data_IF_193050160330
#
_entry.id   IF_193050160330
#
_cell.length_a   1.000
_cell.length_b   1.000
_cell.length_c   1.000
_cell.angle_alpha   90.00
_cell.angle_beta   90.00
_cell.angle_gamma   90.00
#
_symmetry.space_group_name_H-M   'P 1'
#
loop_
_entity.id
_entity.type
_entity.pdbx_description
1 polymer ?
#
# COMPACT_ATOMS: atom_id res chain seq x y z
N UNK A 1 34.43 -63.78 3.10
CA UNK A 1 33.30 -63.18 2.84
C UNK A 1 33.65 -61.51 3.41
N UNK A 2 33.63 -60.47 2.25
CA UNK A 2 33.50 -59.53 2.71
C UNK A 2 32.18 -58.45 2.71
N UNK A 3 31.77 -58.14 3.96
CA UNK A 3 30.37 -56.94 4.27
C UNK A 3 31.37 -55.60 3.69
N UNK A 4 30.37 -55.52 2.38
CA UNK A 4 30.11 -53.98 2.58
C UNK A 4 28.77 -53.10 2.85
N UNK A 5 29.54 -52.66 3.86
CA UNK A 5 28.47 -51.33 4.80
C UNK A 5 27.82 -50.17 3.69
N UNK A 6 26.41 -50.56 3.69
CA UNK A 6 25.76 -48.55 3.16
C UNK A 6 26.05 -47.87 3.72
N UNK A 7 26.48 -46.99 3.79
CA UNK A 7 26.59 -45.88 3.90
C UNK A 7 25.34 -45.10 3.09
N UNK A 8 24.05 -44.59 4.17
CA UNK A 8 23.06 -44.14 3.87
C UNK A 8 23.12 -42.94 4.33
N UNK A 9 23.31 -41.68 3.52
CA UNK A 9 24.03 -40.41 3.56
C UNK A 9 22.09 -39.64 3.87
N UNK A 10 21.55 -39.54 4.89
CA UNK A 10 20.24 -38.89 5.08
C UNK A 10 20.76 -37.26 4.68
N UNK A 11 20.49 -37.13 3.72
CA UNK A 11 20.46 -35.69 3.33
C UNK A 11 18.90 -34.75 4.18
N UNK A 12 18.97 -34.44 4.86
CA UNK A 12 18.49 -33.51 5.39
C UNK A 12 17.96 -32.29 4.82
N UNK A 13 17.18 -32.00 4.09
CA UNK A 13 16.52 -30.71 3.32
C UNK A 13 15.92 -30.33 4.77
N UNK A 14 16.57 -29.25 5.63
CA UNK A 14 15.92 -28.38 6.27
C UNK A 14 15.08 -27.39 5.21
N UNK A 15 14.12 -27.09 5.14
CA UNK A 15 13.22 -25.87 4.44
C UNK A 15 14.18 -24.89 4.98
N UNK A 16 14.36 -24.33 4.19
CA UNK A 16 14.89 -22.28 4.39
C UNK A 16 13.70 -21.91 4.51
N UNK A 17 13.58 -22.13 5.67
CA UNK A 17 12.12 -20.65 6.11
C UNK A 17 12.82 -19.36 7.03
N UNK A 18 12.54 -18.95 5.07
CA UNK A 18 12.80 -17.73 4.95
C UNK A 18 12.73 -16.47 6.21
N UNK A 19 13.69 -16.60 6.90
CA UNK A 19 13.51 -15.34 8.43
C UNK A 19 12.67 -13.94 7.33
N UNK A 20 11.83 -14.07 8.31
CA UNK A 20 11.09 -12.33 7.81
C UNK A 20 11.42 -11.29 8.96
N UNK A 21 11.55 -9.95 8.80
CA UNK A 21 11.61 -9.57 9.69
C UNK A 21 10.91 -8.09 10.02
N UNK A 22 10.03 -7.64 10.81
CA UNK A 22 9.16 -6.54 11.62
C UNK A 22 10.31 -5.71 12.39
N UNK A 23 10.03 -4.41 11.49
CA UNK A 23 10.21 -2.92 12.28
C UNK A 23 9.46 -2.07 12.26
N UNK A 24 9.29 -1.82 13.48
CA UNK A 24 8.12 -0.78 13.93
C UNK A 24 9.24 0.49 14.45
N UNK A 25 8.44 1.74 14.20
CA UNK A 25 9.11 3.27 14.45
C UNK A 25 7.76 4.51 14.55
N UNK A 26 8.44 5.19 15.42
CA UNK A 26 7.23 6.08 15.19
C UNK A 26 8.19 7.76 14.39
N UNK A 27 7.76 8.35 13.80
CA UNK A 27 8.28 9.51 13.26
C UNK A 27 7.81 10.50 14.42
N UNK A 28 8.86 11.50 15.44
CA UNK A 28 7.86 12.89 15.70
C UNK A 28 7.55 13.66 14.93
N UNK A 29 6.60 14.78 15.14
CA UNK A 29 6.36 15.62 14.72
C UNK A 29 7.93 17.20 14.55
N UNK A 30 8.01 17.12 13.43
CA UNK A 30 8.63 18.46 13.31
C UNK A 30 7.84 19.88 14.09
N UNK A 31 9.19 21.39 13.91
CA UNK A 31 8.09 22.21 14.44
C UNK A 31 7.06 22.69 13.37
N UNK A 32 7.18 22.38 11.95
CA UNK A 32 5.98 22.96 11.18
C UNK A 32 4.91 21.73 10.89
N UNK A 33 5.27 20.61 11.44
CA UNK A 33 4.13 19.41 11.43
C UNK A 33 3.24 19.99 12.22
N UNK A 34 1.86 19.36 12.22
CA UNK A 34 0.59 19.37 12.76
C UNK A 34 -0.08 18.20 13.10
N UNK A 35 0.89 16.99 12.84
CA UNK A 35 0.63 15.60 13.15
C UNK A 35 0.63 15.27 14.67
N UNK A 36 0.00 14.74 15.63
CA UNK A 36 0.44 14.34 16.90
C UNK A 36 1.36 13.02 16.78
N UNK A 37 1.09 11.86 16.16
CA UNK A 37 1.34 10.90 15.94
C UNK A 37 1.92 10.41 14.46
N UNK A 38 2.63 9.76 14.41
CA UNK A 38 3.02 9.25 13.05
C UNK A 38 3.79 7.69 13.12
N UNK A 39 3.16 6.71 13.57
CA UNK A 39 4.01 5.01 13.70
C UNK A 39 3.42 3.95 12.78
N UNK A 40 4.79 3.74 12.49
CA UNK A 40 4.55 2.60 11.29
C UNK A 40 5.35 1.64 11.49
N UNK A 41 4.50 0.42 10.86
CA UNK A 41 5.51 -1.20 10.62
C UNK A 41 5.15 -1.58 9.79
N UNK A 42 6.53 -2.46 9.04
CA UNK A 42 6.64 -3.23 7.88
C UNK A 42 7.25 -4.43 8.53
N UNK A 43 6.78 -5.38 7.52
CA UNK A 43 7.01 -6.29 7.50
C UNK A 43 7.96 -6.52 5.86
N UNK A 44 8.99 -7.10 5.77
CA UNK A 44 9.92 -7.87 5.27
C UNK A 44 10.22 -9.33 4.93
N UNK A 45 10.58 -9.65 4.50
CA UNK A 45 10.56 -11.28 3.71
C UNK A 45 12.23 -10.88 3.39
N UNK A 46 13.35 -11.75 4.63
CA UNK A 46 14.59 -12.01 3.97
C UNK A 46 14.88 -12.52 2.85
N UNK A 47 14.07 -13.33 2.32
CA UNK A 47 14.00 -14.19 1.08
C UNK A 47 13.97 -13.07 -0.31
N UNK A 48 13.59 -12.03 -0.23
CA UNK A 48 13.56 -10.88 -1.31
C UNK A 48 14.77 -10.82 -1.14
N UNK A 49 15.56 -10.40 -2.29
CA UNK A 49 17.18 -10.23 -2.38
C UNK A 49 16.57 -8.74 -2.42
N UNK A 50 15.61 -8.21 -3.89
CA UNK A 50 15.64 -6.54 -4.11
C UNK A 50 13.73 -6.54 -4.28
N UNK A 51 13.03 -5.69 -2.70
CA UNK A 51 11.89 -5.03 -3.11
C UNK A 51 11.30 -4.49 -4.56
N UNK A 52 10.26 -5.05 -4.85
CA UNK A 52 9.71 -3.97 -6.32
C UNK A 52 8.81 -2.91 -5.43
N UNK A 53 8.30 -2.71 -4.43
CA UNK A 53 7.29 -2.23 -3.86
C UNK A 53 6.76 -2.39 -2.50
N UNK A 54 5.84 -1.35 -2.08
CA UNK A 54 5.61 -1.37 -0.80
C UNK A 54 4.23 -1.43 -0.72
N UNK A 55 3.38 -2.80 -0.41
CA UNK A 55 1.96 -2.73 -0.22
C UNK A 55 1.30 -2.03 1.09
N UNK A 56 0.77 -0.58 1.00
CA UNK A 56 0.55 -0.14 2.28
C UNK A 56 -0.79 -0.21 2.47
N UNK A 57 -1.91 -0.97 3.97
CA UNK A 57 -2.48 -0.33 4.06
C UNK A 57 -2.95 1.01 5.02
N UNK A 58 -3.63 1.63 5.08
CA UNK A 58 -4.30 2.72 5.22
C UNK A 58 -5.55 2.98 6.34
N UNK A 59 -5.81 3.14 7.33
CA UNK A 59 -7.00 2.64 8.23
C UNK A 59 -7.89 3.86 7.72
N UNK A 60 -8.91 3.29 8.74
CA UNK A 60 -10.06 4.70 8.46
C UNK A 60 -9.61 5.97 9.75
N UNK A 61 -10.74 6.37 10.13
CA UNK A 61 -10.46 7.81 10.72
C UNK A 61 -10.26 6.57 12.19
N UNK A 62 -8.99 7.24 13.23
CA UNK A 62 -8.98 6.79 14.63
C UNK A 62 -8.31 5.61 15.07
N UNK A 63 -8.17 5.07 13.45
CA UNK A 63 -7.76 3.42 13.10
C UNK A 63 -6.04 3.36 12.95
N UNK A 64 -5.88 2.28 13.55
CA UNK A 64 -4.49 1.37 13.44
C UNK A 64 -4.64 0.24 12.69
N UNK A 65 -3.71 0.41 11.54
CA UNK A 65 -3.36 -0.72 10.46
C UNK A 65 -2.18 -1.35 11.36
N UNK A 66 -1.33 -1.25 11.71
CA UNK A 66 -0.11 -1.65 12.17
C UNK A 66 -0.14 -3.24 12.04
N UNK A 67 -1.04 -4.07 12.45
CA UNK A 67 -1.48 -5.35 13.04
C UNK A 67 -1.41 -6.16 11.66
N UNK A 68 -2.00 -5.66 10.13
CA UNK A 68 -2.12 -6.22 8.85
C UNK A 68 -0.40 -7.10 8.72
N UNK A 69 0.68 -6.37 9.24
CA UNK A 69 2.22 -6.95 8.75
C UNK A 69 2.13 -8.38 9.37
N UNK A 70 1.54 -9.07 10.63
CA UNK A 70 0.74 -10.17 11.34
C UNK A 70 -0.07 -11.14 10.40
N UNK A 71 -0.89 -10.39 9.25
CA UNK A 71 -1.74 -11.26 8.54
C UNK A 71 -0.92 -12.65 7.45
N UNK A 72 -0.87 -12.75 7.66
CA UNK A 72 -0.03 -14.32 6.86
C UNK A 72 -0.52 -14.26 5.43
N UNK A 73 -2.05 -14.00 5.21
CA UNK A 73 -2.99 -14.03 3.62
C UNK A 73 -2.08 -12.90 3.44
N UNK A 74 -2.39 -11.48 3.77
CA UNK A 74 -1.51 -10.25 3.36
C UNK A 74 0.07 -10.70 3.00
N UNK A 75 1.10 -11.31 3.64
CA UNK A 75 2.65 -11.78 3.31
C UNK A 75 2.43 -12.62 2.10
N UNK A 76 1.73 -13.77 2.36
CA UNK A 76 1.53 -15.01 0.86
C UNK A 76 1.37 -13.67 -0.30
N UNK A 77 0.73 -13.05 0.23
CA UNK A 77 0.04 -11.72 -1.69
C UNK A 77 1.37 -11.02 -1.96
N UNK A 78 1.91 -10.66 -0.72
CA UNK A 78 3.16 -9.59 -1.65
C UNK A 78 4.14 -10.06 -1.70
N UNK A 79 4.44 -11.29 -1.01
CA UNK A 79 5.62 -12.27 -1.68
C UNK A 79 5.91 -12.08 -3.15
N UNK A 80 4.68 -12.42 -3.79
CA UNK A 80 4.43 -12.86 -5.09
C UNK A 80 5.29 -11.93 -5.90
N UNK A 81 5.05 -10.18 -5.55
CA UNK A 81 5.10 -8.99 -6.47
C UNK A 81 6.43 -9.15 -5.49
N UNK A 82 7.69 -9.44 -4.76
CA UNK A 82 8.21 -8.99 -4.33
C UNK A 82 8.25 -7.94 -3.52
N UNK A 83 6.87 -7.47 -2.99
CA UNK A 83 6.68 -6.63 -1.84
C UNK A 83 7.02 -6.38 -0.14
N UNK A 84 7.37 -5.15 0.31
CA UNK A 84 6.93 -5.42 2.15
C UNK A 84 5.57 -5.05 2.55
N UNK A 85 5.13 -5.24 3.48
CA UNK A 85 3.75 -4.65 4.24
C UNK A 85 3.88 -3.78 4.70
N UNK A 86 3.23 -2.79 4.80
CA UNK A 86 2.99 -1.87 5.77
C UNK A 86 1.76 -1.81 6.20
N UNK A 87 1.40 -1.19 7.35
CA UNK A 87 0.25 -1.03 8.04
C UNK A 87 0.75 0.86 8.76
N UNK A 88 -0.06 1.28 9.17
CA UNK A 88 0.17 2.79 9.73
C UNK A 88 -0.95 2.76 11.12
N UNK A 89 -0.17 4.05 12.14
CA UNK A 89 -1.26 4.68 12.88
C UNK A 89 -1.15 6.03 12.81
N UNK A 90 -1.60 6.77 12.21
CA UNK A 90 -1.73 8.01 11.58
C UNK A 90 -2.32 8.77 12.42
N UNK A 91 -2.35 10.18 13.06
CA UNK A 91 -2.71 11.29 13.23
C UNK A 91 -2.97 12.30 12.10
N UNK A 92 -3.94 13.19 12.02
CA UNK A 92 -4.41 14.50 10.80
C UNK A 92 -3.72 13.70 9.71
N UNK A 93 -4.24 13.27 9.37
CA UNK A 93 -3.62 12.50 7.69
C UNK A 93 -4.17 13.55 6.35
N UNK A 94 -3.90 14.67 7.02
CA UNK A 94 -3.58 16.02 5.68
C UNK A 94 -2.34 16.31 5.03
N UNK A 95 -2.09 16.30 3.69
CA UNK A 95 -0.50 16.23 3.29
C UNK A 95 -0.01 17.67 4.05
N UNK A 96 -0.69 18.90 4.51
CA UNK A 96 -0.33 20.13 5.45
C UNK A 96 0.44 19.74 6.56
N UNK A 97 -0.36 18.67 7.21
CA UNK A 97 0.51 18.32 8.53
C UNK A 97 1.79 18.06 8.91
N UNK A 98 2.14 17.65 7.73
CA UNK A 98 3.65 16.92 7.48
C UNK A 98 3.38 15.36 7.32
N UNK A 99 2.49 14.88 7.34
CA UNK A 99 2.61 13.56 7.74
C UNK A 99 2.91 12.86 6.75
N UNK A 100 3.47 13.52 5.12
CA UNK A 100 3.61 12.58 3.98
C UNK A 100 5.31 12.70 4.24
N UNK A 101 5.86 14.09 4.85
CA UNK A 101 6.90 13.95 4.57
C UNK A 101 7.85 12.48 5.92
N UNK A 102 7.01 12.50 7.01
CA UNK A 102 6.83 11.02 8.21
C UNK A 102 6.69 10.05 7.50
N UNK A 103 6.24 9.94 6.35
CA UNK A 103 6.44 8.20 5.72
C UNK A 103 7.83 7.97 4.97
N UNK A 104 7.87 9.10 4.16
CA UNK A 104 9.30 9.39 3.33
C UNK A 104 10.15 8.84 4.84
N UNK A 105 10.34 9.83 5.75
CA UNK A 105 11.32 9.82 6.88
C UNK A 105 11.80 8.42 7.32
N UNK A 106 10.10 7.56 7.78
CA UNK A 106 10.24 6.19 7.88
C UNK A 106 11.08 5.62 6.60
N UNK A 107 10.49 5.42 5.15
CA UNK A 107 11.06 4.34 4.62
C UNK A 107 12.25 4.69 4.52
N UNK A 108 13.41 5.97 4.87
CA UNK A 108 14.92 6.20 4.67
C UNK A 108 15.66 5.66 5.65
N UNK A 109 14.75 5.77 7.09
CA UNK A 109 15.16 5.35 8.10
C UNK A 109 15.29 3.48 8.25
N UNK A 110 14.28 2.73 7.59
CA UNK A 110 13.74 1.57 7.17
C UNK A 110 15.37 1.01 6.26
N UNK A 111 15.36 2.16 5.15
CA UNK A 111 16.36 1.32 4.24
C UNK A 111 17.28 1.67 4.79
N UNK A 112 17.96 2.33 5.27
CA UNK A 112 19.30 2.42 6.29
C UNK A 112 19.79 1.33 7.24
N UNK A 113 18.86 0.50 8.50
CA UNK A 113 18.63 -0.18 9.01
C UNK A 113 18.70 -1.11 8.56
N UNK A 114 18.01 -1.46 7.28
CA UNK A 114 17.79 -3.05 6.90
C UNK A 114 19.64 -3.18 5.85
N UNK A 115 19.99 -2.13 5.08
CA UNK A 115 20.84 -2.10 4.12
C UNK A 115 20.28 -2.64 3.10
N UNK A 116 18.97 -1.76 2.54
CA UNK A 116 18.40 -1.97 1.42
C UNK A 116 17.94 -0.56 0.72
N UNK A 117 18.95 -0.27 0.00
CA UNK A 117 19.26 1.26 -0.65
C UNK A 117 17.59 1.38 -1.42
N UNK A 118 17.62 0.55 -2.13
CA UNK A 118 16.47 0.35 -3.31
C UNK A 118 14.87 1.04 -2.46
N UNK A 119 14.79 0.73 -1.46
CA UNK A 119 13.18 1.28 -0.39
C UNK A 119 13.30 2.27 -0.92
N UNK A 120 14.19 3.37 -0.77
CA UNK A 120 13.86 4.75 -1.29
C UNK A 120 13.33 5.04 -2.50
N UNK A 121 13.47 4.34 -3.58
CA UNK A 121 12.81 4.60 -4.61
C UNK A 121 11.69 3.70 -5.31
N UNK A 122 11.81 2.64 -4.49
CA UNK A 122 10.15 1.67 -5.24
C UNK A 122 9.03 2.53 -4.49
N UNK A 123 8.09 2.37 -5.09
CA UNK A 123 6.59 2.47 -5.38
C UNK A 123 5.59 2.13 -4.07
N UNK A 124 4.94 2.49 -3.81
CA UNK A 124 3.67 2.64 -2.80
C UNK A 124 2.60 2.06 -3.93
N UNK A 125 2.00 0.66 -3.23
CA UNK A 125 0.79 0.27 -3.67
C UNK A 125 -0.22 0.33 -2.66
N UNK A 126 -0.77 1.64 -2.77
CA UNK A 126 -2.04 2.28 -1.27
C UNK A 126 -3.00 1.36 -1.45
N UNK A 127 -3.29 0.76 -0.24
CA UNK A 127 -4.40 0.32 0.01
C UNK A 127 -5.68 0.93 1.65
N UNK A 128 -6.56 1.91 1.24
CA UNK A 128 -6.34 3.06 1.98
C UNK A 128 -8.53 2.37 2.03
N UNK A 129 -8.97 2.47 3.56
CA UNK A 129 -10.54 2.21 3.80
C UNK A 129 -9.97 3.81 4.84
N UNK A 130 -12.05 4.31 4.17
CA UNK A 130 -12.73 5.55 4.86
C UNK A 130 -11.73 6.64 4.26
N UNK A 131 -11.02 7.34 5.88
CA UNK A 131 -10.11 8.60 5.69
C UNK A 131 -8.33 8.05 5.21
N UNK A 132 -8.58 6.60 5.72
CA UNK A 132 -7.01 5.95 4.15
C UNK A 132 -7.62 6.32 3.03
N UNK A 133 -8.06 5.89 2.34
CA UNK A 133 -8.74 5.87 1.10
C UNK A 133 -8.35 7.74 0.60
N UNK A 134 -9.26 8.74 1.50
CA UNK A 134 -8.84 9.76 0.96
C UNK A 134 -6.96 10.04 0.95
N UNK A 135 -6.57 9.96 2.27
CA UNK A 135 -5.38 10.06 2.38
C UNK A 135 -4.91 9.42 1.43
N UNK A 136 -4.54 8.16 1.15
CA UNK A 136 -4.23 7.73 -0.24
C UNK A 136 -4.19 8.51 -1.87
N UNK A 137 -5.31 9.08 -2.08
CA UNK A 137 -5.43 9.65 -2.59
C UNK A 137 -5.20 11.31 -2.81
N UNK A 138 -4.93 11.79 -1.66
CA UNK A 138 -4.19 13.16 -1.46
C UNK A 138 -2.73 12.89 -1.44
N UNK A 139 -2.28 11.60 -1.23
CA UNK A 139 -0.67 11.04 -1.01
C UNK A 139 -0.23 11.31 -2.72
N UNK A 140 -1.51 10.44 -3.49
CA UNK A 140 -0.66 10.54 -4.60
C UNK A 140 -1.18 11.72 -5.57
N UNK A 141 -1.59 12.34 -5.00
CA UNK A 141 -1.63 14.34 -5.72
C UNK A 141 -0.15 14.52 -5.20
N UNK A 142 -0.05 14.27 -4.07
CA UNK A 142 1.37 15.12 -3.60
C UNK A 142 2.25 14.39 -3.83
N UNK A 143 2.55 12.93 -4.56
CA UNK A 143 3.93 12.67 -4.74
C UNK A 143 3.47 11.36 -5.74
N UNK A 144 3.10 11.72 -7.16
CA UNK A 144 1.77 10.48 -8.14
C UNK A 144 3.81 9.84 -8.27
N UNK A 145 4.88 9.93 -8.29
CA UNK A 145 5.78 9.47 -9.14
C UNK A 145 6.11 8.14 -8.18
N UNK A 146 5.89 7.91 -6.48
CA UNK A 146 5.78 7.32 -5.75
C UNK A 146 4.78 6.17 -5.59
N UNK A 147 3.58 6.68 -6.34
CA UNK A 147 2.23 5.93 -6.52
C UNK A 147 2.22 4.93 -7.58
N UNK A 148 2.46 3.20 -7.26
CA UNK A 148 2.08 2.33 -8.28
C UNK A 148 0.77 2.49 -8.99
N UNK A 149 -0.03 2.15 -7.57
CA UNK A 149 -1.81 2.30 -7.80
C UNK A 149 -2.62 2.65 -6.33
N UNK A 150 -3.65 3.01 -6.41
CA UNK A 150 -4.30 3.17 -5.41
C UNK A 150 -5.90 2.28 -5.58
N UNK A 151 -6.17 1.59 -3.82
CA UNK A 151 -7.41 1.24 -4.09
C UNK A 151 -7.97 2.44 -2.63
N UNK A 152 -8.71 2.75 -2.73
CA UNK A 152 -9.59 3.91 -1.84
C UNK A 152 -11.21 3.08 -1.72
N UNK A 153 -10.86 2.59 -0.44
CA UNK A 153 -12.36 2.13 -0.07
C UNK A 153 -12.92 2.86 0.59
N UNK A 154 -14.28 3.03 -0.02
CA UNK A 154 -15.35 4.26 0.97
C UNK A 154 -14.92 5.40 1.57
N UNK A 155 -13.80 6.17 0.13
CA UNK A 155 -13.28 7.05 1.05
C UNK A 155 -14.38 8.05 1.36
N UNK A 156 -13.95 8.71 2.26
CA UNK A 156 -14.41 10.82 2.21
C UNK A 156 -14.29 11.79 1.33
N UNK A 157 -13.77 12.81 1.48
CA UNK A 157 -13.72 13.75 0.98
C UNK A 157 -12.57 13.90 0.27
N UNK A 158 -12.52 13.51 -1.26
CA UNK A 158 -11.19 13.65 -1.97
C UNK A 158 -11.60 15.23 -2.30
N UNK A 159 -10.76 15.99 -3.07
CA UNK A 159 -10.75 17.24 -3.64
C UNK A 159 -10.90 16.98 -5.36
N UNK A 160 -12.31 17.23 -5.82
CA UNK A 160 -12.69 17.12 -7.05
C UNK A 160 -12.50 18.50 -7.92
N UNK A 161 -11.75 19.23 -7.92
CA UNK A 161 -10.82 19.60 -8.67
C UNK A 161 -9.91 19.09 -10.02
N UNK A 162 -10.39 19.67 -11.01
CA UNK A 162 -9.89 19.07 -12.55
C UNK A 162 -8.82 19.02 -12.47
N UNK A 163 -7.50 19.93 -12.02
CA UNK A 163 -6.37 20.17 -11.76
C UNK A 163 -5.79 19.34 -11.26
N UNK A 164 -5.46 17.40 -11.75
CA UNK A 164 -5.13 16.70 -11.10
C UNK A 164 -3.53 16.31 -11.85
N UNK A 165 -2.69 16.27 -11.13
CA UNK A 165 -1.29 15.46 -11.48
C UNK A 165 -0.99 13.92 -10.99
N UNK A 166 -2.18 13.55 -10.64
CA UNK A 166 -2.30 12.36 -9.98
C UNK A 166 -3.10 11.35 -11.10
N UNK A 167 -3.78 12.03 -12.06
CA UNK A 167 -4.27 11.53 -13.44
C UNK A 167 -3.83 9.96 -13.90
N UNK A 168 -2.60 9.88 -13.92
CA UNK A 168 -1.65 9.01 -14.62
C UNK A 168 -1.47 7.68 -13.17
N UNK A 169 -1.80 8.04 -12.10
CA UNK A 169 -1.56 7.45 -10.98
C UNK A 169 -3.13 6.30 -11.07
N UNK A 170 -2.58 4.98 -11.44
CA UNK A 170 -4.21 3.89 -11.83
C UNK A 170 -4.80 4.05 -10.31
N UNK A 171 -6.01 4.23 -10.32
CA UNK A 171 -7.01 4.40 -9.15
C UNK A 171 -8.26 3.51 -8.91
N UNK A 172 -8.20 2.63 -8.20
CA UNK A 172 -9.59 2.04 -8.10
C UNK A 172 -10.62 2.79 -6.85
N UNK A 173 -11.85 3.74 -7.10
CA UNK A 173 -12.58 4.06 -6.37
C UNK A 173 -13.83 3.03 -5.92
N UNK A 174 -13.85 2.36 -4.60
CA UNK A 174 -14.92 1.33 -4.19
C UNK A 174 -15.87 2.16 -3.37
N UNK A 175 -17.26 2.20 -4.02
CA UNK A 175 -18.43 2.75 -2.92
C UNK A 175 -19.48 1.59 -2.75
N UNK A 176 -19.61 1.60 -1.49
CA UNK A 176 -21.04 0.97 -1.12
C UNK A 176 -22.22 1.59 -1.65
N UNK A 177 -23.06 0.58 -1.92
CA UNK A 177 -24.38 1.12 -2.65
C UNK A 177 -25.13 1.56 -1.54
N UNK A 178 -24.98 1.50 -0.12
CA UNK A 178 -25.69 1.44 0.97
C UNK A 178 -24.47 2.55 2.10
N UNK A 179 -23.72 3.06 1.54
CA UNK A 179 -22.76 3.82 2.23
C UNK A 179 -23.45 5.76 2.19
N UNK A 180 -22.95 6.36 3.28
CA UNK A 180 -23.48 7.59 3.11
C UNK A 180 -23.54 8.45 1.84
N UNK A 181 -24.71 9.02 1.62
CA UNK A 181 -24.31 10.15 0.04
C UNK A 181 -23.58 10.56 -0.06
N UNK A 182 -23.01 11.41 0.17
CA UNK A 182 -21.90 12.46 0.21
C UNK A 182 -20.57 11.60 -0.32
N UNK A 183 -20.30 10.30 0.58
CA UNK A 183 -19.35 9.48 -0.19
C UNK A 183 -19.60 9.39 -1.47
N UNK A 184 -20.79 8.95 -1.87
CA UNK A 184 -20.98 7.99 -3.04
C UNK A 184 -21.18 9.66 -3.98
N UNK A 185 -21.49 10.65 -3.75
CA UNK A 185 -21.65 11.57 -4.60
C UNK A 185 -19.99 12.02 -4.72
N UNK A 186 -19.26 12.40 -3.67
CA UNK A 186 -17.92 12.83 -3.83
C UNK A 186 -17.19 11.56 -4.61
N UNK A 187 -16.71 10.62 -4.57
CA UNK A 187 -16.01 9.63 -4.58
C UNK A 187 -16.39 9.23 -6.83
N UNK A 188 -18.31 9.12 -7.00
CA UNK A 188 -18.67 9.18 -8.47
C UNK A 188 -18.28 10.44 -8.76
N UNK A 189 -18.22 12.12 -8.50
CA UNK A 189 -18.04 12.71 -9.28
C UNK A 189 -16.84 13.17 -9.33
N UNK A 190 -15.77 12.72 -8.64
CA UNK A 190 -14.10 13.07 -8.61
C UNK A 190 -13.75 11.98 -10.14
N UNK A 191 -14.75 10.63 -10.36
CA UNK A 191 -14.54 9.21 -11.27
C UNK A 191 -14.78 10.42 -12.31
N UNK A 192 -15.94 10.34 -12.44
CA UNK A 192 -16.94 10.94 -13.77
C UNK A 192 -16.26 12.80 -14.26
N UNK A 193 -15.50 13.36 -13.26
CA UNK A 193 -14.57 14.57 -13.36
C UNK A 193 -14.33 14.61 -14.42
N UNK A 194 -12.96 13.60 -14.07
CA UNK A 194 -11.55 13.16 -14.61
C UNK A 194 -10.95 11.99 -15.39
N UNK A 195 -12.53 10.95 -15.54
CA UNK A 195 -12.51 9.87 -16.53
C UNK A 195 -12.01 10.72 -18.30
N UNK A 196 -12.94 11.77 -18.48
CA UNK A 196 -13.19 12.31 -19.73
C UNK A 196 -11.57 12.74 -20.33
N UNK A 197 -11.18 13.11 -18.66
CA UNK A 197 -8.91 13.90 -19.25
C UNK A 197 -8.31 12.60 -19.26
N UNK A 198 -9.07 11.72 -19.17
CA UNK A 198 -7.67 11.01 -19.70
C UNK A 198 -7.34 9.85 -18.09
N UNK A 199 -7.62 9.88 -17.37
CA UNK A 199 -7.61 9.44 -15.55
C UNK A 199 -7.75 7.99 -16.01
N UNK A 200 -6.88 7.51 -15.35
CA UNK A 200 -6.16 6.42 -15.07
C UNK A 200 -7.36 5.43 -14.18
N UNK A 201 -8.62 5.72 -13.88
CA UNK A 201 -9.31 5.86 -13.23
C UNK A 201 -10.37 5.00 -13.02
N UNK A 202 -10.91 3.89 -12.63
CA UNK A 202 -11.61 3.29 -12.59
C UNK A 202 -12.84 3.13 -11.29
N UNK A 203 -13.93 3.12 -11.15
CA UNK A 203 -14.69 2.89 -10.37
C UNK A 203 -15.72 1.91 -10.24
N UNK A 204 -15.98 1.07 -8.43
CA UNK A 204 -16.66 -0.04 -8.46
C UNK A 204 -17.66 0.35 -7.30
N UNK A 205 -18.97 -0.49 -7.90
CA UNK A 205 -19.93 -0.31 -6.63
C UNK A 205 -20.11 -1.58 -6.27
N UNK A 206 -19.89 -2.18 -4.42
CA UNK A 206 -20.70 -2.75 -3.90
C UNK A 206 -21.86 -3.08 -3.26
N UNK A 207 -22.64 -3.88 -4.54
CA UNK A 207 -23.78 -4.61 -4.27
C UNK A 207 -24.09 -4.49 -3.10
N UNK A 208 -25.50 -3.60 -2.28
CA UNK A 208 -25.39 -3.94 -1.01
C UNK A 208 -24.67 -3.21 0.17
N UNK A 209 -23.20 -2.86 -0.13
CA UNK A 209 -22.11 -2.44 0.87
C UNK A 209 -22.96 -1.17 1.61
N UNK A 210 -22.27 -0.97 2.75
CA UNK A 210 -22.17 -0.15 3.84
C UNK A 210 -21.11 0.32 4.01
N UNK A 211 -21.01 1.47 5.12
CA UNK A 211 -19.31 2.18 5.22
C UNK A 211 -19.02 0.90 6.26
N UNK A 212 -17.80 -0.05 5.53
CA UNK A 212 -17.39 -0.67 6.03
C UNK A 212 -16.13 -1.36 4.63
N UNK A 213 -15.39 -2.54 5.39
CA UNK A 213 -14.22 -2.27 4.12
C UNK A 213 -14.87 -3.18 3.28
N UNK A 214 -14.25 -3.55 1.80
CA UNK A 214 -14.62 -4.77 1.03
C UNK A 214 -14.59 -5.60 1.24
N UNK A 215 -15.78 -6.96 1.04
CA UNK A 215 -15.45 -7.89 1.58
C UNK A 215 -15.03 -8.87 0.07
N UNK A 216 -15.29 -8.71 -0.87
CA UNK A 216 -14.74 -8.75 -2.03
C UNK A 216 -12.77 -8.95 -2.17
N UNK A 217 -12.61 -9.68 -1.40
CA UNK A 217 -10.71 -10.08 -1.52
C UNK A 217 -10.43 -10.68 -2.48
N UNK A 218 -10.88 -11.01 -3.48
CA UNK A 218 -10.93 -11.76 -4.54
C UNK A 218 -10.48 -10.88 -5.57
N UNK A 219 -11.17 -9.60 -5.89
CA UNK A 219 -11.52 -8.49 -6.78
C UNK A 219 -10.30 -7.55 -6.12
N UNK A 220 -9.95 -7.36 -4.90
CA UNK A 220 -8.89 -6.53 -4.63
C UNK A 220 -7.09 -7.21 -4.74
N UNK A 221 -7.43 -8.59 -4.45
CA UNK A 221 -6.20 -9.34 -4.79
C UNK A 221 -5.96 -9.26 -6.80
N UNK A 222 -7.15 -9.42 -7.52
CA UNK A 222 -6.57 -9.35 -8.95
C UNK A 222 -6.19 -7.74 -9.51
N UNK A 223 -6.71 -6.85 -8.68
CA UNK A 223 -6.85 -5.27 -9.32
C UNK A 223 -4.80 -4.96 -8.63
N UNK A 224 -4.95 -5.33 -7.66
CA UNK A 224 -3.57 -5.15 -6.93
C UNK A 224 -2.12 -6.19 -8.05
N UNK A 225 -2.82 -7.41 -8.15
CA UNK A 225 -1.43 -8.26 -9.65
C UNK A 225 -1.61 -7.53 -10.65
N UNK A 226 -2.82 -7.09 -11.14
CA UNK A 226 -2.46 -6.43 -12.58
C UNK A 226 -1.73 -5.52 -12.63
N UNK A 227 -2.07 -4.73 -11.43
CA UNK A 227 -1.07 -2.97 -11.37
C UNK A 227 0.22 -3.59 -11.31
N UNK A 228 0.64 -4.40 -10.16
CA UNK A 228 2.04 -4.80 -10.29
C UNK A 228 2.53 -5.11 -11.71
N UNK A 229 1.95 -5.95 -12.00
CA UNK A 229 2.30 -6.89 -13.31
C UNK A 229 2.58 -5.87 -14.28
N UNK A 230 1.55 -4.54 -14.71
CA UNK A 230 1.54 -3.90 -15.58
C UNK A 230 2.55 -2.73 -15.59
N UNK A 231 2.36 -1.92 -14.17
CA UNK A 231 3.88 -0.91 -13.71
C UNK A 231 4.77 -1.20 -13.56
N UNK A 232 5.14 -2.68 -12.88
CA UNK A 232 6.52 -2.96 -13.05
C UNK A 232 7.11 -3.03 -14.21
N UNK A 233 6.82 -4.07 -15.17
CA UNK A 233 6.96 -4.32 -15.86
C UNK A 233 7.45 -3.69 -17.38
N UNK A 234 6.37 -2.16 -17.34
CA UNK A 234 6.63 -1.07 -18.45
C UNK A 234 7.48 -0.34 -18.09
N UNK A 235 8.50 -1.17 -17.30
CA UNK A 235 9.98 -0.54 -16.94
C UNK A 235 10.86 0.07 -17.37
N UNK A 236 11.09 1.54 -18.05
CA UNK A 236 12.33 2.04 -18.30
C UNK A 236 11.84 3.54 -17.19
N UNK A 237 10.71 4.14 -17.34
CA UNK A 237 9.96 5.66 -16.87
C UNK A 237 9.53 5.65 -15.35
N UNK A 238 9.43 5.03 -14.51
CA UNK A 238 8.57 4.74 -13.34
C UNK A 238 9.46 5.69 -12.37
N UNK A 239 10.69 5.87 -13.19
CA UNK A 239 11.60 6.81 -11.89
C UNK A 239 12.66 7.89 -12.91
N UNK A 240 12.12 7.97 -14.30
CA UNK A 240 12.25 9.39 -15.03
C UNK A 240 11.71 10.67 -14.94
#
# INVERSE_FOLDING_TARGET
>A
MKRFGFIVILLLCFPFLGKSQIYEMSIPPNDTSTYEYADFKIWINDSIDTLNGIYWFVHGFNGDSRGVVNELNLQEKVINNKFALMGVHLSNMHMYSGIGDAVLSFIDSISVMTNRPEMTNIPFFINGYSWGGQFGYHFAKWFPEKVLALISQKGGYHDTTTSNIAIDVPMLFFIGENDFQYRIDNLTNIFLNHRPLGAKWALAIEKNGVHDQITDQQFLNTYYNEMASIRLNSNSDFYQ
#
